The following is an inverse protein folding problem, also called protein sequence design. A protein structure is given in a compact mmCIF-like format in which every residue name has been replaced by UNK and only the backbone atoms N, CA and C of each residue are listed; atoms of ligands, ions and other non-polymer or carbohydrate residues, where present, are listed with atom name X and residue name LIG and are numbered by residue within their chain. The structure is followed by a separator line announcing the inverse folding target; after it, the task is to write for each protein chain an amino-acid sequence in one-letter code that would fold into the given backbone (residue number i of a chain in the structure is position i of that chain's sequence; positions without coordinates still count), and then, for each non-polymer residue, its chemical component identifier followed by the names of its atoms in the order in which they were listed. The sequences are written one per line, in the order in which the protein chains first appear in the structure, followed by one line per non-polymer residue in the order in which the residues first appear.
data_IF_654220480570
#
_entry.id   IF_654220480570
#
_cell.length_a   1.000
_cell.length_b   1.000
_cell.length_c   1.000
_cell.angle_alpha   90.00
_cell.angle_beta   90.00
_cell.angle_gamma   90.00
#
_symmetry.space_group_name_H-M   'P 1'
#
loop_
_entity.id
_entity.type
_entity.pdbx_description
1 polymer ?
#
# COMPACT_ATOMS: atom_id res chain seq x y z
N UNK A 1 -18.26 -42.94 -29.16
CA UNK A 1 -17.18 -41.82 -28.78
C UNK A 1 -17.08 -40.60 -29.61
N UNK A 2 -16.96 -39.56 -29.05
CA UNK A 2 -16.48 -38.64 -29.91
C UNK A 2 -15.55 -38.62 -30.42
N UNK A 3 -14.70 -38.38 -31.67
CA UNK A 3 -13.43 -38.42 -32.37
C UNK A 3 -12.71 -38.07 -31.85
N UNK A 4 -11.14 -38.52 -31.09
CA UNK A 4 -9.98 -37.91 -30.40
C UNK A 4 -10.49 -38.53 -28.72
N UNK A 5 -11.14 -39.00 -28.21
CA UNK A 5 -10.98 -39.50 -27.00
C UNK A 5 -10.31 -40.91 -27.10
N UNK A 6 -9.39 -40.91 -26.17
CA UNK A 6 -8.86 -42.55 -25.56
C UNK A 6 -9.06 -42.36 -24.47
N UNK A 7 -9.49 -44.21 -24.23
CA UNK A 7 -9.39 -44.92 -23.05
C UNK A 7 -7.84 -44.89 -22.29
N UNK A 8 -8.18 -44.07 -20.89
CA UNK A 8 -6.61 -43.59 -19.99
C UNK A 8 -6.84 -45.18 -18.84
N UNK A 9 -5.63 -45.71 -19.08
CA UNK A 9 -5.74 -46.30 -18.10
C UNK A 9 -5.06 -45.69 -16.67
N UNK A 10 -5.89 -46.25 -15.46
CA UNK A 10 -5.19 -45.65 -14.53
C UNK A 10 -4.43 -46.20 -13.45
N UNK A 11 -3.50 -45.66 -12.73
CA UNK A 11 -2.80 -46.54 -12.21
C UNK A 11 -3.13 -47.49 -10.91
N UNK A 12 -2.36 -47.27 -10.18
CA UNK A 12 -3.30 -48.31 -8.56
C UNK A 12 -3.83 -47.22 -8.19
N UNK A 13 -4.95 -47.92 -7.40
CA UNK A 13 -5.79 -47.47 -6.67
C UNK A 13 -5.18 -46.31 -5.35
N UNK A 14 -6.08 -45.20 -4.88
CA UNK A 14 -5.75 -44.78 -3.83
C UNK A 14 -6.03 -45.15 -2.82
N UNK A 15 -5.50 -45.97 -1.80
CA UNK A 15 -6.18 -46.29 0.02
C UNK A 15 -6.51 -45.39 0.20
N UNK A 16 -7.71 -44.75 0.85
CA UNK A 16 -8.22 -43.72 1.54
C UNK A 16 -8.57 -43.93 2.60
N UNK A 17 -7.64 -43.74 4.05
CA UNK A 17 -7.99 -44.47 5.41
C UNK A 17 -9.01 -43.17 6.25
N UNK A 18 -9.63 -43.76 7.19
CA UNK A 18 -11.19 -42.70 7.93
C UNK A 18 -9.69 -41.55 8.49
N UNK A 19 -8.50 -42.09 8.71
CA UNK A 19 -7.92 -41.04 9.37
C UNK A 19 -7.08 -40.15 8.64
N UNK A 20 -7.31 -40.07 7.77
CA UNK A 20 -6.84 -39.40 6.19
C UNK A 20 -7.27 -37.97 6.27
N UNK A 21 -6.73 -37.07 5.82
CA UNK A 21 -7.18 -35.70 5.84
C UNK A 21 -7.23 -35.75 4.23
N UNK A 22 -8.27 -35.61 3.64
CA UNK A 22 -8.87 -35.08 2.42
C UNK A 22 -8.81 -33.80 1.51
N UNK A 23 -7.58 -33.15 0.74
CA UNK A 23 -7.81 -32.07 0.54
C UNK A 23 -7.83 -31.39 -1.09
N UNK A 24 -8.81 -30.72 -1.29
CA UNK A 24 -8.79 -29.93 -2.94
C UNK A 24 -7.64 -28.43 -2.86
N UNK A 25 -7.16 -28.86 -3.84
CA UNK A 25 -6.25 -27.39 -3.81
C UNK A 25 -6.36 -26.96 -5.45
N UNK A 26 -6.94 -25.57 -5.83
CA UNK A 26 -7.09 -25.30 -6.35
C UNK A 26 -5.71 -24.54 -7.00
N UNK A 27 -5.22 -24.98 -8.06
CA UNK A 27 -3.87 -24.57 -8.80
C UNK A 27 -3.90 -23.82 -10.17
N UNK A 28 -3.55 -22.22 -10.60
CA UNK A 28 -3.33 -21.92 -11.53
C UNK A 28 -2.76 -22.60 -12.63
N UNK A 29 -3.43 -22.64 -13.91
CA UNK A 29 -2.62 -23.77 -15.47
C UNK A 29 -1.48 -23.36 -15.45
N UNK A 30 -1.01 -22.16 -14.93
CA UNK A 30 0.65 -21.68 -15.35
C UNK A 30 1.56 -22.13 -14.18
N UNK A 31 1.20 -22.80 -13.04
CA UNK A 31 2.15 -22.74 -12.36
C UNK A 31 2.68 -24.65 -12.31
N UNK A 32 3.80 -24.95 -12.48
CA UNK A 32 4.06 -26.61 -12.10
C UNK A 32 4.76 -27.10 -10.73
N UNK A 33 3.38 -28.03 -10.17
CA UNK A 33 3.75 -28.46 -8.52
C UNK A 33 5.14 -29.16 -8.40
N UNK A 34 5.79 -29.56 -9.82
CA UNK A 34 6.80 -30.87 -9.45
C UNK A 34 8.12 -30.21 -8.86
N UNK A 35 7.98 -28.19 -9.26
CA UNK A 35 9.30 -27.69 -8.78
C UNK A 35 8.52 -26.60 -7.53
N UNK A 36 7.59 -27.02 -7.13
CA UNK A 36 7.06 -26.41 -5.89
C UNK A 36 7.83 -26.57 -4.76
N UNK A 37 8.59 -25.64 -4.19
CA UNK A 37 9.11 -25.24 -2.53
C UNK A 37 8.45 -24.71 -1.83
N UNK A 38 8.09 -25.42 -0.90
CA UNK A 38 6.70 -25.46 0.38
C UNK A 38 8.18 -23.91 1.25
N UNK A 39 7.61 -22.48 1.10
CA UNK A 39 7.97 -21.30 2.17
C UNK A 39 7.69 -21.22 3.20
N UNK A 40 6.11 -21.45 3.53
CA UNK A 40 5.79 -21.42 5.23
C UNK A 40 4.03 -22.50 4.68
N UNK A 41 3.16 -22.63 5.78
CA UNK A 41 1.90 -23.42 5.88
C UNK A 41 1.29 -22.46 4.76
N UNK A 42 1.28 -20.98 4.67
CA UNK A 42 0.42 -20.20 3.43
C UNK A 42 1.31 -19.78 2.24
N UNK A 43 2.18 -20.05 2.15
CA UNK A 43 3.23 -19.83 1.30
C UNK A 43 3.88 -20.57 0.48
N UNK A 44 3.88 -20.51 -0.79
CA UNK A 44 4.67 -21.82 -1.63
C UNK A 44 5.20 -20.64 -2.88
N UNK A 45 6.47 -20.88 -3.18
CA UNK A 45 7.29 -20.63 -3.86
C UNK A 45 7.94 -21.60 -4.89
N UNK A 46 7.43 -20.86 -6.56
CA UNK A 46 7.16 -22.12 -7.10
C UNK A 46 8.31 -20.71 -8.69
N UNK A 47 9.19 -21.79 -8.44
CA UNK A 47 10.59 -20.15 -9.85
C UNK A 47 10.60 -18.95 -8.83
N UNK A 48 10.45 -18.19 -9.40
CA UNK A 48 10.75 -17.11 -9.09
C UNK A 48 9.07 -15.73 -8.17
N UNK A 49 8.53 -16.63 -8.93
CA UNK A 49 7.26 -16.22 -8.29
C UNK A 49 6.53 -17.02 -6.73
N UNK A 50 5.87 -16.65 -5.98
CA UNK A 50 5.82 -16.13 -5.05
C UNK A 50 3.98 -16.74 -4.62
N UNK A 51 3.22 -17.73 -4.40
CA UNK A 51 2.37 -17.96 -4.06
C UNK A 51 1.47 -18.33 -2.89
N UNK A 52 0.22 -18.00 -2.40
CA UNK A 52 -0.70 -17.90 -1.19
C UNK A 52 -1.17 -18.67 -1.41
N UNK A 53 -1.38 -19.98 -0.76
CA UNK A 53 -2.79 -20.74 -0.28
C UNK A 53 -3.63 -20.29 0.58
N UNK A 54 -4.61 -19.68 0.00
CA UNK A 54 -5.96 -19.71 1.29
C UNK A 54 -7.13 -21.16 1.32
N UNK A 55 -7.49 -20.98 2.33
CA UNK A 55 -8.33 -21.37 2.44
C UNK A 55 -9.71 -20.85 2.23
N UNK A 56 -10.95 -22.19 1.03
CA UNK A 56 -12.38 -20.85 0.36
C UNK A 56 -13.09 -22.10 1.62
N UNK A 57 -14.03 -21.00 1.30
CA UNK A 57 -15.25 -21.96 1.61
C UNK A 57 -16.42 -22.03 0.32
N UNK A 58 -15.71 -22.26 -0.66
CA UNK A 58 -16.35 -23.06 -1.60
C UNK A 58 -17.25 -24.03 -1.42
N UNK A 59 -18.62 -24.17 -1.99
CA UNK A 59 -19.34 -25.29 -1.65
C UNK A 59 -19.01 -26.54 -2.04
N UNK A 60 -18.36 -27.23 -1.27
CA UNK A 60 -17.94 -28.54 -1.29
C UNK A 60 -18.94 -29.47 -2.13
N UNK A 61 -20.29 -29.09 -1.58
CA UNK A 61 -20.99 -30.02 -1.94
C UNK A 61 -21.85 -30.87 -2.86
N UNK A 62 -20.89 -29.55 -4.21
CA UNK A 62 -20.94 -30.36 -5.80
C UNK A 62 -20.02 -31.51 -5.88
N UNK A 63 -19.01 -31.36 -5.17
CA UNK A 63 -17.68 -32.45 -5.91
C UNK A 63 -17.89 -33.59 -5.10
N UNK A 64 -17.62 -34.82 -6.19
CA UNK A 64 -17.60 -36.25 -5.90
C UNK A 64 -15.84 -36.54 -6.15
N UNK A 65 -15.61 -37.45 -5.41
CA UNK A 65 -13.67 -38.10 -5.58
C UNK A 65 -14.23 -39.46 -6.15
N UNK A 66 -13.77 -39.32 -6.81
CA UNK A 66 -14.14 -40.74 -8.33
C UNK A 66 -12.37 -41.58 -7.70
N UNK A 67 -12.42 -42.62 -7.67
CA UNK A 67 -11.38 -43.40 -6.96
C UNK A 67 -11.26 -44.79 -8.56
N UNK A 68 -10.47 -45.01 -9.05
CA UNK A 68 -10.14 -46.02 -10.03
C UNK A 68 -10.15 -47.74 -9.57
N UNK A 69 -11.35 -48.45 -9.49
CA UNK A 69 -10.88 -50.08 -9.41
C UNK A 69 -10.01 -50.69 -10.44
N UNK A 70 -9.42 -51.97 -10.03
CA UNK A 70 -8.42 -52.45 -11.24
C UNK A 70 -8.91 -52.58 -12.53
N UNK A 71 -9.90 -52.92 -12.97
CA UNK A 71 -10.69 -52.58 -14.25
C UNK A 71 -10.68 -51.23 -15.11
N UNK A 72 -9.76 -50.09 -14.17
CA UNK A 72 -9.16 -49.08 -15.17
C UNK A 72 -11.23 -47.97 -14.58
N UNK A 73 -12.31 -48.45 -13.63
CA UNK A 73 -13.55 -48.01 -13.88
C UNK A 73 -13.25 -47.01 -12.61
N UNK A 74 -13.89 -45.48 -13.01
CA UNK A 74 -14.17 -44.65 -11.60
C UNK A 74 -15.42 -45.25 -11.11
N UNK A 75 -15.27 -45.15 -9.96
CA UNK A 75 -16.26 -45.30 -8.95
C UNK A 75 -16.45 -44.09 -7.72
N UNK A 76 -17.77 -43.49 -7.38
CA UNK A 76 -17.57 -42.40 -6.43
C UNK A 76 -17.52 -43.22 -4.95
N UNK A 77 -16.59 -42.26 -4.43
CA UNK A 77 -16.61 -41.97 -3.20
C UNK A 77 -17.59 -41.47 -2.15
N UNK A 78 -17.75 -41.86 -1.57
CA UNK A 78 -18.91 -41.09 -0.65
C UNK A 78 -18.11 -40.14 0.69
N UNK A 79 -16.73 -40.19 0.48
CA UNK A 79 -15.98 -39.19 1.34
C UNK A 79 -15.93 -37.94 0.11
N UNK A 80 -16.02 -36.98 1.08
CA UNK A 80 -16.08 -35.75 0.51
C UNK A 80 -14.99 -34.74 1.11
N UNK A 81 -13.79 -33.66 0.22
CA UNK A 81 -12.79 -33.09 0.30
C UNK A 81 -13.03 -32.46 1.86
N UNK A 82 -12.27 -32.64 3.06
CA UNK A 82 -12.21 -31.77 4.73
C UNK A 82 -11.88 -30.35 4.08
N UNK A 83 -11.24 -30.20 3.30
CA UNK A 83 -10.82 -29.16 3.22
C UNK A 83 -10.48 -28.40 1.84
N UNK A 84 -10.96 -27.22 1.23
CA UNK A 84 -10.61 -26.24 0.05
C UNK A 84 -9.67 -25.52 -0.09
N UNK A 85 -8.45 -25.44 -0.53
CA UNK A 85 -7.44 -24.08 -0.70
C UNK A 85 -7.76 -23.91 -1.95
N UNK A 86 -6.83 -22.55 -2.46
CA UNK A 86 -6.88 -21.96 -3.69
C UNK A 86 -5.41 -21.50 -3.76
N UNK A 87 -4.54 -21.88 -4.70
CA UNK A 87 -3.43 -21.41 -4.43
C UNK A 87 -3.54 -19.64 -5.36
N UNK A 88 -2.72 -18.56 -4.72
CA UNK A 88 -3.16 -17.71 -5.89
C UNK A 88 -1.40 -16.57 -5.71
N UNK A 89 -1.67 -16.18 -6.89
CA UNK A 89 -0.80 -15.20 -7.08
C UNK A 89 0.17 -13.86 -5.86
N UNK A 90 0.84 -14.06 -5.14
CA UNK A 90 0.95 -12.79 -4.23
C UNK A 90 2.28 -12.07 -5.04
N UNK A 91 1.83 -11.12 -5.40
CA UNK A 91 2.93 -9.61 -5.79
C UNK A 91 3.39 -8.52 -4.72
N UNK A 92 4.32 -8.60 -4.73
CA UNK A 92 4.58 -7.23 -3.92
C UNK A 92 4.12 -5.69 -4.66
N UNK A 93 3.56 -5.00 -3.77
CA UNK A 93 3.29 -3.95 -4.11
C UNK A 93 4.22 -2.68 -3.62
N UNK A 94 4.84 -2.20 -4.34
CA UNK A 94 5.90 -1.25 -4.12
C UNK A 94 5.58 -0.33 -2.95
N UNK A 95 6.23 -0.16 -1.93
CA UNK A 95 6.12 1.30 -0.91
C UNK A 95 5.84 2.79 -1.93
N UNK A 96 5.49 3.97 -1.57
CA UNK A 96 5.62 5.14 -2.02
C UNK A 96 6.46 5.48 -1.13
N UNK A 97 7.13 6.18 -2.00
CA UNK A 97 8.32 7.00 -0.90
C UNK A 97 7.62 8.56 -0.79
N UNK A 98 7.22 8.33 0.28
CA UNK A 98 6.58 9.55 0.99
C UNK A 98 7.31 11.01 0.84
N UNK A 99 8.40 11.04 0.67
CA UNK A 99 9.74 12.18 0.87
C UNK A 99 9.93 12.32 -0.71
N UNK A 100 9.89 11.50 -1.55
CA UNK A 100 9.76 12.24 -2.95
C UNK A 100 8.20 12.16 -3.50
N UNK A 101 7.39 11.85 -3.10
CA UNK A 101 6.00 12.71 -3.49
C UNK A 101 5.59 13.73 -2.66
N UNK A 102 5.74 13.88 -1.36
CA UNK A 102 5.12 15.04 -0.45
C UNK A 102 6.07 16.22 -0.86
N UNK A 103 5.91 16.92 -2.10
CA UNK A 103 6.75 18.48 -2.39
C UNK A 103 5.44 19.38 -2.11
N UNK A 104 6.28 20.43 -1.06
CA UNK A 104 5.48 21.77 -0.60
C UNK A 104 4.89 22.39 -1.92
N UNK A 105 3.69 22.46 -1.79
CA UNK A 105 2.80 23.41 -2.61
C UNK A 105 4.38 24.69 -3.14
N UNK A 106 5.06 24.69 -4.54
CA UNK A 106 6.14 26.07 -4.64
C UNK A 106 5.09 27.47 -4.33
N UNK A 107 5.84 28.57 -4.31
CA UNK A 107 5.52 29.32 -4.37
C UNK A 107 5.40 29.91 -5.29
N UNK A 108 4.35 31.19 -5.55
CA UNK A 108 4.15 31.69 -6.87
C UNK A 108 5.08 33.08 -7.19
N UNK A 109 5.72 32.20 -8.61
CA UNK A 109 6.49 32.76 -9.29
C UNK A 109 6.50 34.18 -9.24
N UNK A 110 7.47 34.91 -8.65
CA UNK A 110 7.30 36.33 -8.79
C UNK A 110 8.09 36.90 -9.83
N UNK A 111 8.01 37.98 -10.81
CA UNK A 111 7.65 38.66 -11.82
C UNK A 111 8.91 39.76 -11.40
N UNK A 112 10.39 39.19 -11.54
CA UNK A 112 11.18 40.76 -11.70
C UNK A 112 10.61 41.78 -12.37
N UNK A 113 11.33 42.69 -11.81
CA UNK A 113 11.48 44.26 -12.35
C UNK A 113 10.29 44.69 -12.33
N UNK A 114 9.34 44.72 -11.50
CA UNK A 114 8.15 45.18 -11.08
C UNK A 114 8.27 46.98 -10.89
N UNK A 115 7.97 47.72 -11.80
CA UNK A 115 8.15 48.92 -11.96
C UNK A 115 6.70 49.74 -11.93
N UNK A 116 6.75 51.15 -11.52
CA UNK A 116 5.55 51.86 -11.11
C UNK A 116 5.56 52.40 -13.29
N UNK A 117 3.96 52.02 -13.24
CA UNK A 117 3.65 51.98 -14.76
C UNK A 117 2.88 52.93 -14.91
N UNK A 118 2.01 53.91 -13.73
CA UNK A 118 0.88 54.66 -13.55
C UNK A 118 1.78 55.82 -12.45
N UNK A 119 1.36 56.99 -13.30
CA UNK A 119 1.91 58.41 -12.00
C UNK A 119 0.26 59.06 -12.70
N UNK A 120 -0.03 60.13 -11.68
CA UNK A 120 -1.16 61.00 -11.51
C UNK A 120 -0.71 62.16 -12.36
N UNK A 121 -1.98 62.37 -13.01
CA UNK A 121 -1.79 64.01 -14.25
C UNK A 121 -1.11 64.82 -13.97
N UNK A 122 0.15 64.95 -14.41
CA UNK A 122 1.13 66.17 -14.16
C UNK A 122 2.40 65.72 -13.59
N UNK A 123 3.00 64.53 -13.14
CA UNK A 123 3.76 64.02 -12.94
C UNK A 123 4.10 62.90 -14.00
N UNK A 124 5.67 62.75 -13.63
CA UNK A 124 6.74 61.51 -14.37
C UNK A 124 7.45 60.64 -13.97
N UNK A 125 7.49 59.66 -13.83
CA UNK A 125 8.57 59.00 -13.85
C UNK A 125 9.99 59.32 -13.11
N UNK A 126 10.02 60.84 -13.55
CA UNK A 126 11.27 61.81 -13.49
C UNK A 126 10.93 62.22 -11.89
N UNK A 127 10.01 62.20 -11.13
CA UNK A 127 9.26 63.40 -10.06
C UNK A 127 9.35 61.88 -9.14
N UNK A 128 9.19 61.22 -9.34
CA UNK A 128 9.89 59.88 -8.17
C UNK A 128 11.20 59.17 -8.53
N UNK A 129 12.20 59.74 -9.13
CA UNK A 129 13.45 59.45 -9.14
C UNK A 129 13.62 57.86 -9.72
N UNK A 130 12.77 57.48 -10.63
CA UNK A 130 12.84 56.96 -11.74
C UNK A 130 13.08 57.32 -13.10
N UNK A 131 14.42 56.59 -12.86
CA UNK A 131 15.67 56.76 -14.23
C UNK A 131 14.53 56.52 -15.63
N UNK A 132 14.57 57.54 -16.69
CA UNK A 132 13.88 57.11 -17.28
C UNK A 132 13.63 55.87 -18.64
N UNK A 133 12.60 55.30 -18.88
CA UNK A 133 12.37 53.99 -19.86
C UNK A 133 13.71 53.41 -20.63
N UNK A 134 14.25 52.78 -20.31
CA UNK A 134 14.43 51.86 -21.70
C UNK A 134 13.75 51.36 -22.08
N UNK A 135 13.60 51.00 -23.74
CA UNK A 135 13.22 50.83 -24.50
C UNK A 135 13.06 49.54 -24.24
N UNK A 136 11.67 48.91 -24.66
CA UNK A 136 11.17 47.26 -24.99
C UNK A 136 12.08 46.22 -25.41
N UNK A 137 13.01 46.01 -24.85
CA UNK A 137 13.33 44.38 -25.25
C UNK A 137 11.98 43.59 -24.85
N UNK A 138 11.15 42.83 -25.46
CA UNK A 138 10.83 42.32 -24.79
C UNK A 138 11.32 40.70 -24.28
N UNK A 139 11.87 40.81 -23.13
CA UNK A 139 12.47 39.79 -22.32
C UNK A 139 11.13 39.29 -21.31
N UNK A 140 11.07 38.02 -21.93
CA UNK A 140 10.06 37.28 -21.49
C UNK A 140 10.74 37.59 -19.71
N UNK A 141 9.15 37.62 -18.83
CA UNK A 141 9.48 37.74 -17.43
C UNK A 141 10.02 37.08 -17.17
N UNK A 142 11.47 37.37 -16.49
CA UNK A 142 13.02 36.82 -15.81
C UNK A 142 12.04 36.21 -14.36
N UNK A 143 11.54 35.44 -14.14
CA UNK A 143 11.47 34.61 -12.76
C UNK A 143 12.61 34.29 -11.74
N UNK A 144 12.16 34.42 -10.85
CA UNK A 144 12.83 34.41 -9.40
C UNK A 144 12.28 33.11 -8.98
N UNK A 145 13.03 31.59 -9.01
CA UNK A 145 12.76 30.63 -8.55
C UNK A 145 13.73 30.68 -7.14
N UNK A 146 13.51 30.40 -6.16
CA UNK A 146 14.10 30.30 -4.65
C UNK A 146 14.66 29.00 -4.52
N UNK A 147 16.11 28.79 -4.58
CA UNK A 147 16.97 28.47 -4.35
C UNK A 147 17.23 28.26 -3.03
N UNK A 148 17.28 26.96 -2.54
CA UNK A 148 18.23 26.10 -0.89
C UNK A 148 18.60 27.41 -0.10
N UNK A 149 18.40 27.69 0.69
CA UNK A 149 18.97 28.50 1.50
C UNK A 149 19.74 27.71 2.53
N UNK A 150 21.48 27.73 2.44
CA UNK A 150 22.34 27.33 3.30
C UNK A 150 21.87 27.12 4.68
N UNK A 151 21.92 25.70 5.32
CA UNK A 151 21.94 25.98 7.36
C UNK A 151 23.25 26.72 7.39
N UNK A 152 23.37 27.69 8.63
CA UNK A 152 24.07 27.88 9.28
C UNK A 152 23.90 27.55 11.06
N UNK A 153 24.54 26.66 11.32
CA UNK A 153 24.66 26.41 12.87
C UNK A 153 24.73 27.96 14.03
N UNK A 154 24.13 27.54 14.95
CA UNK A 154 24.62 28.16 16.06
C UNK A 154 23.94 27.82 17.36
N UNK A 155 24.57 27.12 18.32
CA UNK A 155 24.39 26.50 19.53
C UNK A 155 23.86 27.60 20.84
N UNK A 156 23.28 26.57 21.61
CA UNK A 156 22.59 26.42 22.83
C UNK A 156 23.16 28.39 23.76
N UNK A 157 21.84 28.61 24.71
CA UNK A 157 21.84 28.76 26.04
C UNK A 157 20.52 29.07 26.64
N UNK A 158 19.81 28.26 27.08
CA UNK A 158 18.69 28.11 28.42
C UNK A 158 18.30 29.34 29.08
N UNK A 159 17.14 29.35 29.02
CA UNK A 159 16.46 29.78 31.15
C UNK A 159 15.94 31.00 30.85
N UNK A 160 14.01 31.49 31.14
CA UNK A 160 13.52 32.08 32.20
C UNK A 160 12.15 31.73 32.11
N UNK A 161 11.74 30.54 32.78
CA UNK A 161 10.23 30.55 33.39
C UNK A 161 9.91 31.77 34.61
N UNK A 162 8.94 32.31 34.11
CA UNK A 162 8.06 32.80 34.79
C UNK A 162 6.68 33.72 34.22
N UNK A 163 5.42 32.95 34.35
CA UNK A 163 4.15 33.90 34.45
C UNK A 163 3.31 33.42 33.96
N UNK A 164 2.65 32.48 34.38
CA UNK A 164 0.79 32.43 34.48
C UNK A 164 0.29 31.40 35.90
N UNK A 165 -0.42 31.95 36.44
CA UNK A 165 -0.83 31.97 37.88
C UNK A 165 -2.36 32.16 37.75
N UNK A 166 -3.21 31.65 37.05
CA UNK A 166 -4.35 31.69 37.30
C UNK A 166 -5.30 30.39 36.88
N UNK A 167 -6.51 29.81 37.84
CA UNK A 167 -7.54 28.96 37.47
C UNK A 167 -6.79 27.36 37.53
N UNK A 168 -6.74 27.13 38.62
CA UNK A 168 -7.11 25.49 39.37
C UNK A 168 -7.26 25.72 41.24
N UNK A 169 -7.95 26.54 41.06
CA UNK A 169 -8.84 26.37 42.44
C UNK A 169 -10.92 26.08 42.82
N UNK A 170 -10.61 24.96 42.44
CA UNK A 170 -12.16 24.08 42.52
C UNK A 170 -11.57 22.63 42.57
N UNK A 171 -10.90 22.05 43.74
CA UNK A 171 -10.89 20.33 43.54
C UNK A 171 -10.08 20.35 44.71
N UNK A 172 -10.78 20.52 45.75
CA UNK A 172 -10.94 20.20 46.94
C UNK A 172 -12.16 20.00 48.13
N UNK A 173 -13.06 19.70 48.41
CA UNK A 173 -13.88 19.14 49.44
C UNK A 173 -15.10 17.95 49.02
N UNK A 174 -14.56 16.95 49.07
CA UNK A 174 -15.43 15.77 48.60
C UNK A 174 -14.55 14.46 48.69
N UNK A 175 -13.47 14.45 49.47
CA UNK A 175 -13.02 13.12 49.67
C UNK A 175 -12.57 12.86 51.00
N UNK A 176 -13.04 13.15 51.98
CA UNK A 176 -13.28 12.54 53.36
C UNK A 176 -14.39 12.65 53.99
N UNK A 177 -15.95 11.41 54.17
CA UNK A 177 -16.52 10.54 55.19
C UNK A 177 -17.49 9.78 54.18
N UNK A 178 -17.06 8.55 54.22
CA UNK A 178 -17.63 7.28 54.55
C UNK A 178 -16.99 6.20 54.52
N UNK A 179 -15.73 5.83 55.25
CA UNK A 179 -15.44 4.37 55.65
C UNK A 179 -15.80 4.08 57.39
N UNK A 180 -16.42 2.95 56.75
CA UNK A 180 -16.44 2.15 57.96
C UNK A 180 -16.79 2.70 59.98
N UNK A 181 -17.66 2.67 60.52
CA UNK A 181 -18.24 1.85 61.30
C UNK A 181 -19.81 1.79 61.26
#
# INVERSE_FOLDING_TARGET
MPAGYQKVSFGEPLALKPEDELWLVQIPNNVDIADAKVVSESEIQVGASTYALKATEMPVGNCQVLIPDTNSVLHPTGTKPSKVMVLTKRVGLPKIDYDEVRVAKPRVEQVKNMRMRHFPTGYSAKAFGIASESPRKVAKPEVDSPLKEKSKSHKEKSKKDKKDKKDKKDKKDKKDKTKSK
#
